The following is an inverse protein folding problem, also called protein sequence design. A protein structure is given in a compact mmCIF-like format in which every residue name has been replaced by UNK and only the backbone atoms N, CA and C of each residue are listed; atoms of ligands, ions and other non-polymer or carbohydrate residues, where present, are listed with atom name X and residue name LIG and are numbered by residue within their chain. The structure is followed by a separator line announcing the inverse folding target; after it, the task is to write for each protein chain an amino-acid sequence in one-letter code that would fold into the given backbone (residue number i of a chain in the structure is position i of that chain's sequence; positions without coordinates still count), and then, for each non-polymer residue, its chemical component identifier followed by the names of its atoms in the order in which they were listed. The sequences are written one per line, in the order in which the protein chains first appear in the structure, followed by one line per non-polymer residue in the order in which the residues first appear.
data_IF_438225359727
#
_entry.id   IF_438225359727
#
_cell.length_a   1.000
_cell.length_b   1.000
_cell.length_c   1.000
_cell.angle_alpha   90.00
_cell.angle_beta   90.00
_cell.angle_gamma   90.00
#
_symmetry.space_group_name_H-M   'P 1'
#
loop_
_entity.id
_entity.type
_entity.pdbx_description
1 polymer ?
#
# COMPACT_ATOMS: atom_id res chain seq x y z
N UNK A 1 -13.90 -3.71 18.01
CA UNK A 1 -14.01 -3.75 16.91
C UNK A 1 -12.75 -3.79 16.47
N UNK A 2 -12.57 -4.79 15.15
CA UNK A 2 -11.14 -4.90 14.12
C UNK A 2 -11.86 -3.43 13.67
N UNK A 3 -11.42 -2.48 13.52
CA UNK A 3 -11.89 -1.92 12.60
C UNK A 3 -10.78 -1.57 11.14
N UNK A 4 -10.83 -2.34 10.04
CA UNK A 4 -10.78 -2.34 8.87
C UNK A 4 -10.28 -0.82 8.33
N UNK A 5 -8.80 -1.15 7.64
CA UNK A 5 -8.30 0.01 7.45
C UNK A 5 -9.26 0.16 5.79
N UNK A 6 -9.50 -0.60 5.29
CA UNK A 6 -10.21 -0.44 4.23
C UNK A 6 -11.43 -1.79 4.56
N UNK A 7 -12.82 -1.69 3.62
CA UNK A 7 -13.47 -2.62 3.50
C UNK A 7 -14.65 -2.28 2.07
N UNK A 8 -15.34 -3.08 1.73
CA UNK A 8 -15.30 -3.79 0.08
C UNK A 8 -16.35 -2.41 -0.48
N UNK A 9 -16.57 -1.46 0.38
CA UNK A 9 -17.57 -0.31 -0.27
C UNK A 9 -16.18 0.76 -0.53
N UNK A 10 -15.00 0.82 -0.05
CA UNK A 10 -13.83 1.53 -0.42
C UNK A 10 -13.36 0.71 -1.64
N UNK A 11 -13.30 -0.38 -2.34
CA UNK A 11 -12.95 -1.04 -3.32
C UNK A 11 -13.53 -0.34 -4.77
N UNK A 12 -12.54 0.32 -5.54
CA UNK A 12 -12.70 0.71 -6.71
C UNK A 12 -13.41 0.03 -8.17
N UNK A 13 -11.99 -1.66 -7.67
CA UNK A 13 -13.23 -2.49 -8.78
C UNK A 13 -12.76 -3.74 -7.83
N UNK A 14 -13.39 -4.85 -8.06
CA UNK A 14 -13.53 -6.65 -6.74
C UNK A 14 -12.12 -6.80 -7.19
N UNK A 15 -11.27 -6.88 -7.90
CA UNK A 15 -9.73 -6.99 -8.14
C UNK A 15 -9.08 -6.70 -7.54
N UNK A 16 -9.27 -5.11 -6.80
CA UNK A 16 -8.28 -4.62 -5.72
C UNK A 16 -8.97 -5.32 -4.05
N UNK A 17 -9.11 -6.66 -4.27
CA UNK A 17 -9.29 -7.77 -3.14
C UNK A 17 -8.24 -7.67 -2.61
N UNK A 18 -7.03 -8.20 -3.46
CA UNK A 18 -5.46 -8.32 -2.63
C UNK A 18 -5.29 -7.10 -1.99
N UNK A 19 -5.38 -6.25 -1.99
CA UNK A 19 -4.88 -4.88 -1.73
C UNK A 19 -6.16 -4.22 0.08
N UNK A 20 -7.01 -4.66 -0.23
CA UNK A 20 -7.75 -4.77 0.92
C UNK A 20 -7.68 -5.65 2.26
N UNK A 21 -6.99 -7.00 1.70
CA UNK A 21 -6.86 -8.07 2.56
C UNK A 21 -5.64 -7.80 3.24
N UNK A 22 -4.44 -7.21 2.27
CA UNK A 22 -3.08 -7.65 2.65
C UNK A 22 -3.29 -5.81 3.56
N UNK A 23 -3.28 -4.86 3.16
CA UNK A 23 -3.78 -3.88 4.06
C UNK A 23 -4.35 -3.93 5.26
N UNK A 24 -5.37 -4.59 5.62
CA UNK A 24 -6.18 -4.86 6.88
C UNK A 24 -5.54 -6.05 7.66
N UNK A 25 -4.24 -6.87 7.52
CA UNK A 25 -3.60 -6.98 8.23
C UNK A 25 -2.48 -6.11 9.27
N UNK A 26 -2.38 -5.22 8.36
CA UNK A 26 -0.91 -4.36 9.16
C UNK A 26 -1.73 -3.40 10.07
N UNK A 27 -0.48 -4.17 11.29
CA UNK A 27 -0.83 -3.73 12.96
C UNK A 27 -1.04 -1.99 12.99
N UNK A 28 -1.68 -1.49 13.82
CA UNK A 28 -1.63 -0.28 13.83
C UNK A 28 -0.38 0.74 14.14
N UNK A 29 0.59 -0.07 15.06
CA UNK A 29 2.01 -0.47 15.30
C UNK A 29 3.12 -0.08 14.15
N UNK A 30 2.60 -1.19 13.14
CA UNK A 30 3.40 -0.89 11.81
C UNK A 30 2.81 0.04 10.66
N UNK A 31 1.79 0.27 11.14
CA UNK A 31 0.82 1.45 9.99
C UNK A 31 1.72 2.76 9.45
N UNK A 32 2.85 3.23 10.15
CA UNK A 32 3.71 4.44 9.70
C UNK A 32 4.73 3.88 9.09
N UNK A 33 5.20 2.84 9.85
CA UNK A 33 6.87 2.51 8.98
C UNK A 33 6.09 1.68 7.78
N UNK A 34 4.83 0.74 7.27
CA UNK A 34 4.51 0.67 5.98
C UNK A 34 4.41 1.99 5.22
N UNK A 35 4.05 2.50 5.81
CA UNK A 35 3.67 4.53 5.26
C UNK A 35 4.81 4.49 4.23
N UNK A 36 5.55 5.48 5.53
CA UNK A 36 7.03 5.29 5.26
C UNK A 36 7.64 4.64 3.93
N UNK A 37 7.84 2.96 4.15
CA UNK A 37 8.31 2.13 3.19
C UNK A 37 7.53 2.62 1.80
N UNK A 38 6.39 2.86 1.53
CA UNK A 38 5.58 2.87 0.44
C UNK A 38 5.85 4.49 -0.10
N UNK A 39 6.13 5.08 0.67
CA UNK A 39 6.24 6.84 0.19
C UNK A 39 8.15 6.79 -0.31
N UNK A 40 8.87 6.29 0.18
CA UNK A 40 10.05 5.93 -0.05
C UNK A 40 10.18 4.67 -1.70
N UNK A 41 9.17 4.21 -2.15
CA UNK A 41 9.07 3.30 -3.13
C UNK A 41 9.32 1.98 -2.38
N UNK A 42 9.07 1.23 -1.54
CA UNK A 42 9.35 -0.10 -0.74
C UNK A 42 8.39 -0.39 -0.60
N UNK A 43 8.12 -1.64 -0.89
CA UNK A 43 6.78 -2.46 -0.56
C UNK A 43 7.05 -2.98 0.92
N UNK A 44 5.98 -4.13 0.86
CA UNK A 44 5.95 -4.63 2.75
C UNK A 44 5.42 -6.00 2.35
N UNK A 45 5.58 -6.95 3.26
CA UNK A 45 4.70 -8.35 3.38
C UNK A 45 4.30 -8.03 4.63
N UNK A 46 3.09 -9.55 4.97
CA UNK A 46 2.33 -9.28 6.13
C UNK A 46 1.94 -11.28 5.57
N UNK A 47 1.19 -11.78 6.70
CA UNK A 47 0.90 -13.30 6.49
C UNK A 47 -0.01 -13.13 5.20
N UNK A 48 -0.64 -13.03 4.19
CA UNK A 48 -1.20 -13.30 3.39
C UNK A 48 -0.87 -12.85 1.99
N UNK A 49 0.09 -12.15 2.33
CA UNK A 49 0.50 -11.62 0.73
C UNK A 49 1.71 -10.13 0.80
N UNK A 50 2.27 -9.94 0.28
CA UNK A 50 3.17 -8.50 0.20
C UNK A 50 2.53 -7.41 -1.04
N UNK A 51 2.42 -5.90 -0.88
CA UNK A 51 2.65 -5.06 -1.85
C UNK A 51 4.27 -5.00 -2.63
N UNK A 52 4.42 -4.88 -3.29
CA UNK A 52 5.60 -5.22 -4.28
C UNK A 52 6.14 -3.81 -5.10
N UNK A 53 6.96 -2.99 -5.12
CA UNK A 53 7.15 -2.00 -5.59
C UNK A 53 8.07 -1.88 -6.92
N UNK A 54 8.13 -1.46 -8.01
CA UNK A 54 9.54 -1.64 -8.87
C UNK A 54 10.84 -1.67 -8.10
N UNK A 55 11.18 -0.42 -7.28
CA UNK A 55 12.52 -0.38 -6.73
C UNK A 55 12.39 -1.12 -5.97
N UNK A 56 11.84 -2.64 -5.63
CA UNK A 56 12.08 -3.69 -5.38
C UNK A 56 12.79 -4.94 -5.68
N UNK A 57 12.58 -4.89 -7.29
CA UNK A 57 13.03 -5.92 -8.18
C UNK A 57 13.81 -5.56 -8.22
N UNK A 58 14.92 -6.82 -7.97
CA UNK A 58 16.57 -7.45 -8.07
C UNK A 58 16.96 -7.03 -9.92
N UNK A 59 18.61 -7.36 -10.19
CA UNK A 59 18.77 -7.41 -11.42
C UNK A 59 18.12 -9.01 -11.87
N UNK A 60 18.24 -9.93 -10.87
CA UNK A 60 17.80 -11.43 -11.49
C UNK A 60 16.39 -11.00 -11.99
N UNK A 61 15.55 -10.80 -11.41
CA UNK A 61 13.89 -10.83 -11.35
C UNK A 61 13.93 -9.45 -12.77
N UNK A 62 14.63 -8.40 -13.30
CA UNK A 62 14.64 -7.77 -14.22
C UNK A 62 15.13 -8.86 -15.56
N UNK A 63 15.93 -9.56 -14.93
CA UNK A 63 17.18 -10.26 -16.25
C UNK A 63 15.36 -11.36 -16.69
N UNK A 64 14.92 -11.71 -15.78
CA UNK A 64 13.41 -12.78 -16.14
C UNK A 64 12.81 -11.87 -16.66
N UNK A 65 12.69 -10.73 -16.80
CA UNK A 65 11.66 -9.86 -17.69
C UNK A 65 10.81 -9.54 -16.76
N UNK A 66 11.13 -9.43 -15.38
CA UNK A 66 10.13 -9.09 -14.36
C UNK A 66 9.50 -7.45 -14.31
N UNK A 67 9.03 -7.15 -14.42
CA UNK A 67 8.24 -5.67 -14.66
C UNK A 67 7.61 -5.10 -13.98
N UNK A 68 7.01 -3.90 -13.27
CA UNK A 68 5.88 -3.58 -12.45
C UNK A 68 5.72 -1.83 -13.22
N UNK A 69 4.31 -1.86 -13.59
CA UNK A 69 4.15 -0.36 -13.99
C UNK A 69 2.95 0.05 -12.98
N UNK A 70 3.53 0.03 -11.71
CA UNK A 70 2.90 0.40 -10.71
C UNK A 70 3.44 -0.49 -9.22
N UNK A 71 2.31 -0.88 -7.88
CA UNK A 71 2.66 -1.56 -7.19
C UNK A 71 1.60 -3.08 -7.30
N UNK A 72 2.20 -3.48 -7.19
CA UNK A 72 1.72 -5.10 -7.27
C UNK A 72 1.08 -5.53 -5.69
N UNK A 73 -0.13 -6.17 -5.38
CA UNK A 73 -0.52 -6.73 -4.35
C UNK A 73 -0.22 -8.49 -4.33
N UNK A 74 0.16 -8.93 -4.58
CA UNK A 74 0.24 -10.16 -4.12
C UNK A 74 0.08 -11.23 -2.91
N UNK A 75 -1.18 -11.98 -3.12
CA UNK A 75 -1.56 -12.84 -1.92
C UNK A 75 -0.49 -14.22 -2.08
N UNK A 76 -0.27 -15.07 -1.55
CA UNK A 76 0.61 -16.17 -1.31
C UNK A 76 -1.11 -17.20 -1.53
N UNK A 77 -1.97 -16.86 -1.81
CA UNK A 77 -2.71 -18.01 -2.61
C UNK A 77 -2.82 -17.96 -4.35
N UNK A 78 -2.09 -17.22 -4.69
CA UNK A 78 -2.01 -16.80 -6.13
C UNK A 78 -2.36 -16.26 -6.85
N UNK A 79 -3.45 -15.29 -6.12
CA UNK A 79 -4.12 -14.07 -6.60
C UNK A 79 -3.49 -12.85 -6.13
N UNK A 80 -2.78 -11.79 -7.47
CA UNK A 80 -2.32 -10.18 -7.42
C UNK A 80 -3.08 -9.63 -8.18
N UNK A 81 -2.74 -8.58 -8.34
CA UNK A 81 -3.01 -7.51 -8.65
C UNK A 81 -2.07 -6.46 -8.88
N UNK A 82 -1.97 -5.60 -9.96
CA UNK A 82 -1.11 -4.53 -10.17
C UNK A 82 -2.23 -3.19 -10.55
N UNK A 83 -1.69 -2.01 -9.68
CA UNK A 83 -2.43 -0.97 -9.73
C UNK A 83 -1.66 0.20 -9.86
N UNK A 84 -1.50 0.94 -10.65
CA UNK A 84 -1.16 2.39 -10.75
C UNK A 84 -0.87 3.04 -9.58
N UNK A 85 -0.01 4.10 -9.24
CA UNK A 85 0.14 4.84 -7.88
C UNK A 85 -0.78 5.71 -7.85
N UNK A 86 -1.74 6.36 -8.63
CA UNK A 86 -3.36 7.17 -8.61
C UNK A 86 -4.25 6.32 -8.07
N UNK A 87 -4.16 5.10 -8.16
CA UNK A 87 -4.84 4.36 -7.27
C UNK A 87 -4.66 3.85 -6.04
N UNK A 88 -2.88 3.69 -6.06
CA UNK A 88 -2.15 3.15 -4.93
C UNK A 88 -2.34 4.32 -4.02
N UNK A 89 -2.67 5.88 -4.17
CA UNK A 89 -2.44 7.24 -3.52
C UNK A 89 -4.00 6.66 -3.21
N UNK A 90 -4.74 6.80 -3.95
CA UNK A 90 -6.68 6.75 -3.62
C UNK A 90 -6.82 5.83 -2.23
N UNK A 91 -6.02 4.86 -2.02
CA UNK A 91 -6.56 3.81 -1.12
C UNK A 91 -5.99 4.48 -0.01
N UNK A 92 -4.51 4.89 0.44
CA UNK A 92 -3.63 5.71 0.99
C UNK A 92 -4.09 6.44 1.72
N UNK A 93 -4.79 7.38 1.22
CA UNK A 93 -5.94 8.23 1.32
C UNK A 93 -7.05 7.88 2.19
N UNK A 94 -7.51 7.07 2.23
CA UNK A 94 -9.39 6.31 3.01
C UNK A 94 -8.20 5.60 3.67
N UNK A 95 -7.05 5.12 3.86
CA UNK A 95 -6.71 4.44 5.12
C UNK A 95 -6.07 5.72 6.41
N UNK A 96 -5.62 6.62 5.60
CA UNK A 96 -4.82 7.43 6.25
C UNK A 96 -6.03 8.51 7.40
N UNK A 97 -6.80 8.54 6.67
CA UNK A 97 -8.00 9.76 7.03
C UNK A 97 -8.12 8.78 8.32
N UNK A 98 -8.87 7.16 8.35
CA UNK A 98 -9.29 6.56 8.90
C UNK A 98 -7.91 6.43 10.28
N UNK A 99 -7.36 5.74 9.98
CA UNK A 99 -6.02 5.81 11.09
C UNK A 99 -5.74 7.36 12.16
N UNK A 100 -5.92 8.25 11.60
CA UNK A 100 -6.10 9.82 12.21
C UNK A 100 -7.29 10.07 12.76
N UNK A 101 -8.55 9.09 12.56
CA UNK A 101 -9.54 9.82 13.46
C UNK A 101 -8.98 9.13 15.02
N UNK A 102 -8.29 7.96 15.33
CA UNK A 102 -7.84 7.68 16.77
C UNK A 102 -6.27 8.01 16.93
N UNK A 103 -6.01 8.20 16.06
CA UNK A 103 -4.03 9.08 16.19
C UNK A 103 -3.81 10.22 15.34
N UNK A 104 -4.74 11.76 16.12
CA UNK A 104 -4.57 12.62 15.46
C UNK A 104 -3.26 13.09 16.05
N UNK A 105 -2.57 13.52 17.03
CA UNK A 105 -0.99 13.65 17.44
C UNK A 105 -0.10 13.42 16.00
N UNK A 106 -0.23 12.39 15.33
CA UNK A 106 0.24 12.00 14.49
C UNK A 106 -0.31 12.18 12.79
N UNK A 107 -0.86 13.39 13.08
CA UNK A 107 -1.09 14.25 11.56
C UNK A 107 -0.28 14.15 10.75
N UNK A 108 0.91 15.50 11.37
CA UNK A 108 2.12 15.97 10.80
C UNK A 108 3.04 14.79 9.92
N UNK A 109 2.98 13.82 10.12
CA UNK A 109 4.11 12.77 10.05
C UNK A 109 3.02 12.23 9.15
N UNK A 110 2.11 11.89 8.94
CA UNK A 110 1.27 10.98 8.11
C UNK A 110 1.08 12.00 6.88
N UNK A 111 0.71 13.23 7.05
CA UNK A 111 0.92 13.91 5.67
C UNK A 111 1.91 14.18 4.90
N UNK A 112 3.35 14.06 5.62
CA UNK A 112 4.51 14.02 5.45
C UNK A 112 4.43 13.27 4.38
N UNK A 113 4.64 11.60 4.65
CA UNK A 113 4.40 10.52 4.24
C UNK A 113 3.52 10.52 3.09
N UNK A 114 2.31 11.11 3.15
CA UNK A 114 1.30 11.34 1.72
C UNK A 114 2.06 12.13 0.89
N UNK A 115 2.22 13.11 1.29
CA UNK A 115 3.09 14.01 0.44
C UNK A 115 4.37 14.24 -0.37
N UNK A 116 5.39 13.05 0.34
CA UNK A 116 6.53 12.10 0.13
C UNK A 116 6.02 11.41 -1.12
N UNK A 117 5.09 10.64 -0.86
CA UNK A 117 4.56 9.42 -1.74
C UNK A 117 4.18 10.18 -3.37
N UNK A 118 3.43 11.20 -2.99
CA UNK A 118 2.62 12.03 -4.18
C UNK A 118 3.80 12.78 -4.97
N UNK A 119 5.02 13.57 -4.44
CA UNK A 119 5.80 14.24 -4.92
C UNK A 119 6.89 13.09 -5.62
N UNK A 120 6.87 11.66 -5.44
CA UNK A 120 7.59 10.48 -5.85
C UNK A 120 6.84 10.04 -7.34
N UNK A 121 5.75 9.63 -7.68
CA UNK A 121 5.03 8.65 -8.62
C UNK A 121 3.89 9.66 -8.74
N UNK A 122 3.46 10.91 -8.25
CA UNK A 122 2.54 11.39 -9.24
C UNK A 122 2.75 12.66 -9.52
N UNK A 123 3.80 13.68 -9.81
CA UNK A 123 4.15 14.73 -10.59
C UNK A 123 5.31 14.28 -11.27
#
# INVERSE_FOLDING_TARGET
MNDFKLNENDLIEREHLPIMLIMNMVSEERFLSVLEALSDGHGFGEECGACTLPDDLDDFDRANGESLDGAEFGLYSGEAVVIDYKTLYFYLKIICDRYLKENVIQSDIVIAYLEKFRSRFLI
#
